data_IF_153130537473
#
_entry.id   IF_153130537473
#
_cell.length_a   1.000
_cell.length_b   1.000
_cell.length_c   1.000
_cell.angle_alpha   90.00
_cell.angle_beta   90.00
_cell.angle_gamma   90.00
#
_symmetry.space_group_name_H-M   'P 1'
#
loop_
_entity.id
_entity.type
_entity.pdbx_description
1 polymer ?
#
# COMPACT_ATOMS: atom_id res chain seq x y z
N UNK A 1 -4.09 -18.62 8.09
CA UNK A 1 -5.03 -19.56 7.89
C UNK A 1 -6.12 -20.22 8.46
N UNK A 2 -5.74 -20.06 9.64
CA UNK A 2 -7.30 -20.37 10.68
C UNK A 2 -8.52 -19.59 10.82
N UNK A 3 -8.15 -18.19 10.52
CA UNK A 3 -9.63 -17.73 11.29
C UNK A 3 -10.82 -17.07 9.89
N UNK A 4 -10.31 -17.64 8.89
CA UNK A 4 -11.06 -17.17 7.60
C UNK A 4 -12.19 -18.75 7.31
N UNK A 5 -11.76 -19.71 7.72
CA UNK A 5 -12.47 -21.20 7.74
C UNK A 5 -13.46 -20.97 8.90
N UNK A 6 -12.83 -20.73 9.61
CA UNK A 6 -13.79 -20.26 10.94
C UNK A 6 -14.86 -19.36 11.11
N UNK A 7 -14.71 -18.54 10.72
CA UNK A 7 -15.99 -17.38 9.95
C UNK A 7 -16.84 -18.26 9.12
N UNK A 8 -16.65 -18.83 8.26
CA UNK A 8 -17.61 -19.26 7.37
C UNK A 8 -18.24 -20.50 7.91
N UNK A 9 -17.74 -21.24 9.31
CA UNK A 9 -18.37 -22.47 9.77
C UNK A 9 -19.06 -21.49 11.10
N UNK A 10 -18.79 -20.65 11.20
CA UNK A 10 -19.94 -20.03 12.84
C UNK A 10 -21.10 -19.64 11.85
N UNK A 11 -21.18 -19.04 10.85
CA UNK A 11 -22.49 -18.08 10.29
C UNK A 11 -23.43 -19.26 10.13
N UNK A 12 -23.72 -21.10 10.77
CA UNK A 12 -24.76 -21.48 10.32
C UNK A 12 -25.15 -22.02 11.96
N UNK A 13 -24.72 -21.79 12.92
CA UNK A 13 -25.25 -21.86 14.28
C UNK A 13 -25.70 -20.27 14.86
N UNK A 14 -27.41 -19.64 15.45
CA UNK A 14 -27.49 -18.64 15.20
C UNK A 14 -26.71 -18.51 17.15
N UNK A 15 -25.76 -18.90 17.76
CA UNK A 15 -25.31 -18.87 18.44
C UNK A 15 -23.84 -18.02 18.77
N UNK A 16 -23.44 -18.37 17.05
CA UNK A 16 -22.07 -17.85 16.72
C UNK A 16 -22.16 -16.55 15.74
N UNK A 17 -23.65 -16.29 15.55
CA UNK A 17 -24.02 -15.05 15.07
C UNK A 17 -23.48 -13.66 15.75
N UNK A 18 -24.49 -13.70 17.09
CA UNK A 18 -24.32 -12.64 17.86
C UNK A 18 -23.01 -12.62 18.33
N UNK A 19 -21.85 -13.65 18.81
CA UNK A 19 -20.62 -13.63 18.92
C UNK A 19 -19.87 -13.06 17.65
N UNK A 20 -19.82 -13.17 16.26
CA UNK A 20 -19.14 -13.01 15.34
C UNK A 20 -19.93 -11.25 14.98
N UNK A 21 -21.08 -11.33 15.02
CA UNK A 21 -21.38 -9.48 15.19
C UNK A 21 -20.24 -8.39 16.49
N UNK A 22 -20.59 -8.97 17.36
CA UNK A 22 -19.72 -8.32 18.24
C UNK A 22 -18.13 -8.40 18.43
N UNK A 23 -17.59 -9.03 17.87
CA UNK A 23 -16.38 -9.60 17.21
C UNK A 23 -15.60 -8.24 16.63
N UNK A 24 -16.67 -8.05 15.39
CA UNK A 24 -16.73 -7.71 13.99
C UNK A 24 -16.70 -5.82 14.66
N UNK A 25 -17.74 -6.14 15.40
CA UNK A 25 -17.90 -4.40 16.11
C UNK A 25 -16.78 -4.15 17.05
N UNK A 26 -16.12 -4.85 17.75
CA UNK A 26 -15.32 -4.41 18.78
C UNK A 26 -13.70 -4.38 17.78
N UNK A 27 -14.07 -4.39 16.85
CA UNK A 27 -12.37 -5.15 16.04
C UNK A 27 -12.37 -3.50 15.11
N UNK A 28 -13.71 -3.10 14.91
CA UNK A 28 -14.06 -1.92 13.74
C UNK A 28 -14.12 -0.72 14.41
N UNK A 29 -14.08 -0.96 15.68
CA UNK A 29 -14.81 0.14 16.73
C UNK A 29 -13.20 0.32 17.62
N UNK A 30 -12.14 -0.75 17.96
CA UNK A 30 -10.92 -0.37 18.24
C UNK A 30 -9.93 0.39 16.89
N UNK A 31 -10.54 0.33 15.51
CA UNK A 31 -9.34 0.53 14.62
C UNK A 31 -9.67 1.72 14.48
N UNK A 32 -11.04 2.65 14.42
CA UNK A 32 -11.55 3.61 14.60
C UNK A 32 -11.16 4.68 15.88
N UNK A 33 -11.22 4.21 17.13
CA UNK A 33 -11.00 4.95 18.17
C UNK A 33 -8.79 5.10 18.55
N UNK A 34 -8.25 3.99 17.66
CA UNK A 34 -7.22 4.05 17.78
C UNK A 34 -6.50 5.46 16.69
N UNK A 35 -7.40 5.54 15.67
CA UNK A 35 -6.73 6.54 15.01
C UNK A 35 -8.16 8.13 15.32
N UNK A 36 -8.58 8.11 16.94
CA UNK A 36 -8.81 9.39 17.66
C UNK A 36 -10.40 9.64 16.33
N UNK A 37 -11.14 8.58 15.53
CA UNK A 37 -12.13 8.76 15.05
C UNK A 37 -13.66 8.49 15.49
N UNK A 38 -14.92 9.04 14.95
CA UNK A 38 -15.31 8.65 15.21
C UNK A 38 -16.14 7.31 15.01
N UNK A 39 -16.82 6.53 16.22
CA UNK A 39 -16.76 5.01 16.38
C UNK A 39 -18.31 4.30 16.26
N UNK A 40 -19.37 5.02 16.83
CA UNK A 40 -20.78 4.92 16.95
C UNK A 40 -21.58 4.85 15.61
N UNK A 41 -22.17 3.86 15.19
CA UNK A 41 -22.93 3.66 14.01
C UNK A 41 -23.73 4.29 14.13
N UNK A 42 -24.98 3.98 14.81
CA UNK A 42 -25.96 4.70 15.00
C UNK A 42 -26.28 5.69 15.36
N UNK A 43 -24.97 6.69 15.60
CA UNK A 43 -25.01 7.81 15.82
C UNK A 43 -24.98 8.79 14.62
N UNK A 44 -25.18 10.16 14.59
CA UNK A 44 -25.24 11.13 13.15
C UNK A 44 -23.37 11.97 13.90
N UNK A 45 -23.14 12.38 12.82
CA UNK A 45 -21.74 13.69 13.01
C UNK A 45 -22.08 14.61 12.59
N UNK A 46 -21.50 15.46 13.20
CA UNK A 46 -21.35 17.00 12.46
C UNK A 46 -19.39 16.85 12.53
N UNK A 47 -19.26 16.94 11.27
CA UNK A 47 -18.13 17.56 10.94
C UNK A 47 -17.84 18.89 10.56
N UNK A 48 -16.79 19.79 11.22
CA UNK A 48 -16.59 20.91 11.01
C UNK A 48 -15.50 21.05 10.09
N UNK A 49 -15.49 22.55 9.76
CA UNK A 49 -14.57 23.02 8.10
C UNK A 49 -12.84 22.56 8.86
N UNK A 50 -12.66 22.88 10.17
CA UNK A 50 -11.14 22.56 11.04
C UNK A 50 -11.09 20.99 10.93
N UNK A 51 -11.92 20.10 10.83
CA UNK A 51 -11.69 19.01 10.77
C UNK A 51 -12.10 18.23 11.89
N UNK A 52 -12.41 19.07 12.69
CA UNK A 52 -13.04 18.50 14.05
C UNK A 52 -14.31 17.59 13.75
N UNK A 53 -14.76 16.79 15.00
CA UNK A 53 -16.32 16.48 14.70
C UNK A 53 -17.06 15.73 16.50
N UNK A 54 -18.09 16.02 16.32
CA UNK A 54 -18.63 15.64 17.62
C UNK A 54 -19.86 14.77 17.06
N UNK A 55 -20.44 14.23 18.08
CA UNK A 55 -21.78 13.56 18.06
C UNK A 55 -23.28 14.49 18.27
N UNK A 56 -23.83 14.22 17.23
CA UNK A 56 -25.31 15.13 17.23
C UNK A 56 -25.33 15.68 18.85
N UNK A 57 -25.71 14.36 19.42
CA UNK A 57 -26.28 14.73 21.31
C UNK A 57 -25.50 15.49 21.87
N UNK A 58 -24.51 15.54 21.72
CA UNK A 58 -23.28 16.63 22.16
C UNK A 58 -23.24 17.92 21.98
N UNK A 59 -23.60 17.95 20.81
CA UNK A 59 -23.71 19.12 19.74
C UNK A 59 -25.04 20.15 20.40
N UNK A 60 -24.77 21.06 21.47
CA UNK A 60 -25.66 21.30 22.25
C UNK A 60 -26.27 22.87 21.98
N UNK A 61 -25.26 23.56 20.50
CA UNK A 61 -25.29 25.04 19.52
C UNK A 61 -25.67 24.63 18.29
N UNK A 62 -26.36 24.01 17.70
CA UNK A 62 -26.56 23.90 16.06
C UNK A 62 -27.37 25.22 15.48
N UNK A 63 -26.98 26.01 16.61
CA UNK A 63 -27.15 27.50 15.74
C UNK A 63 -26.16 28.08 16.01
N UNK A 64 -25.28 28.01 15.61
CA UNK A 64 -23.68 29.07 15.59
C UNK A 64 -23.37 28.44 13.73
N UNK A 65 -23.50 27.35 13.55
CA UNK A 65 -23.11 27.20 12.26
C UNK A 65 -23.79 26.50 10.93
N UNK A 66 -24.14 27.51 10.15
CA UNK A 66 -25.12 27.33 9.25
C UNK A 66 -24.61 26.42 8.09
N UNK A 67 -23.22 25.68 8.17
CA UNK A 67 -22.82 24.99 7.67
C UNK A 67 -22.24 23.40 7.81
N UNK A 68 -23.05 23.19 9.10
CA UNK A 68 -23.01 21.69 9.65
C UNK A 68 -24.21 20.67 8.60
N UNK A 69 -22.66 19.83 8.14
CA UNK A 69 -23.49 18.51 7.41
C UNK A 69 -23.86 17.66 8.17
N UNK A 70 -25.20 16.98 8.29
CA UNK A 70 -25.16 15.90 9.73
C UNK A 70 -24.69 14.73 8.50
N UNK A 71 -24.45 13.69 8.93
CA UNK A 71 -23.55 12.62 8.36
C UNK A 71 -23.39 11.41 8.76
N UNK A 72 -23.77 10.62 8.73
CA UNK A 72 -23.41 8.91 8.93
C UNK A 72 -21.91 8.88 8.38
N UNK A 73 -21.59 7.53 10.09
CA UNK A 73 -20.28 7.44 10.21
C UNK A 73 -19.55 7.37 8.81
N UNK A 74 -19.96 6.67 7.68
CA UNK A 74 -18.76 6.51 6.54
C UNK A 74 -18.78 7.70 5.60
N UNK A 75 -20.06 8.56 5.58
CA UNK A 75 -19.52 9.97 5.18
C UNK A 75 -19.16 10.62 6.12
N UNK A 76 -18.88 10.53 7.72
CA UNK A 76 -18.45 11.81 8.24
C UNK A 76 -16.99 11.52 8.25
N UNK A 77 -16.28 10.30 8.04
CA UNK A 77 -14.82 9.91 7.52
C UNK A 77 -14.35 10.54 6.17
N UNK A 78 -15.35 10.23 5.20
CA UNK A 78 -14.75 10.64 3.82
C UNK A 78 -14.71 11.88 3.86
N UNK A 79 -15.53 12.97 4.66
CA UNK A 79 -15.03 14.66 4.98
C UNK A 79 -13.94 14.69 5.65
N UNK A 80 -13.42 13.82 6.90
CA UNK A 80 -12.61 13.66 7.62
C UNK A 80 -11.27 13.76 6.90
N UNK A 81 -11.50 13.21 5.35
CA UNK A 81 -10.53 12.75 4.36
C UNK A 81 -9.79 11.68 4.56
N UNK A 82 -11.11 10.66 4.98
CA UNK A 82 -10.19 9.41 5.32
C UNK A 82 -11.32 8.70 3.85
N UNK A 83 -9.97 7.71 2.98
CA UNK A 83 -11.00 7.29 1.92
C UNK A 83 -11.66 5.67 1.96
N UNK A 84 -12.43 5.62 1.56
CA UNK A 84 -13.16 4.44 1.72
C UNK A 84 -12.84 2.85 1.88
N UNK A 85 -11.36 3.25 0.90
CA UNK A 85 -10.49 1.70 0.72
C UNK A 85 -9.60 1.92 1.87
N UNK A 86 -9.25 2.30 2.92
CA UNK A 86 -8.62 2.76 4.02
C UNK A 86 -8.79 1.89 5.23
N UNK A 87 -8.27 1.69 6.47
CA UNK A 87 -8.65 0.43 7.40
C UNK A 87 -9.70 1.03 8.39
N UNK A 88 -9.82 2.45 8.07
CA UNK A 88 -11.19 3.72 8.75
C UNK A 88 -12.09 3.60 7.59
N UNK A 89 -11.95 3.65 6.54
CA UNK A 89 -12.88 3.40 6.01
C UNK A 89 -14.03 2.20 5.91
N UNK A 90 -12.74 0.81 5.71
CA UNK A 90 -13.63 -0.43 6.06
C UNK A 90 -14.49 -0.14 7.53
N UNK A 91 -13.56 0.02 8.42
CA UNK A 91 -14.02 -0.24 9.88
C UNK A 91 -15.51 0.38 10.23
N UNK A 92 -15.77 1.53 9.12
CA UNK A 92 -16.90 2.44 9.39
C UNK A 92 -18.08 1.86 8.85
N UNK A 93 -17.47 1.17 7.31
CA UNK A 93 -18.47 0.31 6.57
C UNK A 93 -19.26 -0.74 6.81
N UNK A 94 -18.28 -1.77 8.00
CA UNK A 94 -18.27 -3.19 8.72
C UNK A 94 -19.44 -2.22 9.34
N UNK A 95 -19.41 -1.30 10.14
CA UNK A 95 -20.11 -1.09 11.88
C UNK A 95 -21.59 -0.32 11.17
N UNK A 96 -21.28 -0.10 9.71
CA UNK A 96 -22.67 0.21 9.54
C UNK A 96 -23.51 -0.47 9.14
N UNK A 97 -23.26 -1.66 8.24
CA UNK A 97 -23.78 -2.82 7.99
C UNK A 97 -24.17 -3.54 8.77
N UNK A 98 -23.51 -3.75 10.67
CA UNK A 98 -23.41 -4.30 11.74
C UNK A 98 -24.69 -3.91 12.05
N UNK A 99 -24.80 -2.53 12.41
CA UNK A 99 -26.19 -1.68 12.78
C UNK A 99 -27.48 -2.16 11.84
N UNK A 100 -27.30 -2.16 10.75
CA UNK A 100 -28.66 -2.99 9.99
C UNK A 100 -29.01 -3.69 10.40
N UNK A 101 -27.70 -5.15 10.21
CA UNK A 101 -28.48 -6.48 10.77
C UNK A 101 -28.62 -6.19 12.51
N UNK A 102 -28.35 -5.74 13.17
CA UNK A 102 -29.06 -5.14 14.44
C UNK A 102 -30.53 -5.28 14.62
N UNK A 103 -30.50 -4.07 13.74
CA UNK A 103 -32.02 -3.57 13.46
C UNK A 103 -32.82 -4.30 13.09
N UNK A 104 -32.51 -5.17 11.90
CA UNK A 104 -33.01 -6.25 11.22
C UNK A 104 -33.67 -7.75 11.80
N UNK A 105 -32.50 -7.84 13.16
CA UNK A 105 -32.93 -8.81 14.54
C UNK A 105 -33.44 -8.55 15.43
N UNK A 106 -34.28 -7.00 15.61
CA UNK A 106 -34.92 -6.29 16.77
C UNK A 106 -36.13 -6.18 16.48
N UNK A 107 -36.14 -6.74 14.34
CA UNK A 107 -37.54 -6.51 13.61
C UNK A 107 -37.87 -7.91 13.53
N UNK A 108 -37.19 -9.15 13.80
CA UNK A 108 -37.60 -10.14 13.79
C UNK A 108 -37.35 -11.05 12.09
N UNK A 109 -36.57 -9.88 11.77
CA UNK A 109 -35.84 -10.57 10.22
C UNK A 109 -34.73 -10.95 10.26
N UNK A 110 -34.49 -12.41 10.77
CA UNK A 110 -33.07 -13.34 11.28
C UNK A 110 -32.57 -13.36 9.61
N UNK A 111 -33.32 -13.73 8.47
CA UNK A 111 -32.58 -14.24 7.05
C UNK A 111 -31.81 -12.50 6.89
N UNK A 112 -32.59 -11.33 6.87
CA UNK A 112 -31.88 -10.17 6.47
C UNK A 112 -30.74 -9.75 7.38
N UNK A 113 -31.20 -10.15 8.53
CA UNK A 113 -29.93 -9.89 9.35
C UNK A 113 -28.51 -10.30 9.02
N UNK A 114 -29.28 -11.99 8.65
CA UNK A 114 -27.95 -12.82 8.19
C UNK A 114 -26.96 -12.57 7.05
N UNK A 115 -27.81 -12.17 6.14
CA UNK A 115 -27.16 -11.61 4.70
C UNK A 115 -26.36 -10.31 5.41
N UNK A 116 -27.15 -9.49 5.77
CA UNK A 116 -26.22 -8.22 6.47
C UNK A 116 -24.83 -8.48 7.04
N UNK A 117 -25.03 -9.46 7.73
CA UNK A 117 -23.99 -9.76 8.40
C UNK A 117 -22.79 -10.48 7.53
N UNK A 118 -23.28 -10.84 6.38
CA UNK A 118 -22.36 -11.78 5.70
C UNK A 118 -21.84 -10.93 4.60
N UNK A 119 -22.27 -9.79 3.88
CA UNK A 119 -22.01 -8.33 3.31
C UNK A 119 -21.00 -8.10 4.28
N UNK A 120 -20.61 -7.70 5.62
CA UNK A 120 -20.05 -7.61 6.83
C UNK A 120 -18.46 -8.45 6.41
N UNK A 121 -19.08 -9.85 6.75
CA UNK A 121 -17.94 -10.58 6.51
C UNK A 121 -16.49 -10.70 5.13
N UNK A 122 -17.52 -10.19 3.96
CA UNK A 122 -17.21 -10.20 2.89
C UNK A 122 -16.15 -8.72 2.91
N UNK A 123 -16.62 -7.38 3.57
CA UNK A 123 -15.80 -6.63 3.26
C UNK A 123 -14.61 -6.76 4.34
N UNK A 124 -14.41 -7.49 5.31
CA UNK A 124 -13.63 -7.75 6.38
C UNK A 124 -12.44 -8.58 5.39
N UNK A 125 -13.01 -9.62 4.46
CA UNK A 125 -11.88 -10.37 3.74
C UNK A 125 -11.33 -9.54 2.76
N UNK A 126 -12.48 -8.67 1.75
CA UNK A 126 -11.63 -7.58 1.03
C UNK A 126 -10.68 -6.59 1.88
N UNK A 127 -11.02 -5.99 2.75
CA UNK A 127 -10.01 -5.38 3.84
C UNK A 127 -8.15 -6.22 3.85
N UNK A 128 -8.94 -7.63 4.67
CA UNK A 128 -7.60 -8.41 4.56
C UNK A 128 -6.98 -8.54 3.91
N UNK A 129 -7.10 -9.01 2.15
CA UNK A 129 -6.77 -9.05 0.96
C UNK A 129 -5.61 -8.07 0.62
N UNK A 130 -6.29 -7.17 0.32
CA UNK A 130 -5.96 -6.04 0.42
C UNK A 130 -4.41 -5.28 1.10
N UNK A 131 -4.51 -5.72 2.81
CA UNK A 131 -3.19 -5.37 3.33
C UNK A 131 -2.22 -6.42 2.95
N UNK A 132 -2.60 -8.03 3.16
CA UNK A 132 -2.02 -8.74 2.37
C UNK A 132 -1.52 -8.52 1.21
N UNK A 133 -1.78 -7.96 0.33
CA UNK A 133 -1.01 -7.47 -1.49
C UNK A 133 0.19 -6.52 -1.03
N UNK A 134 -0.69 -5.25 0.29
CA UNK A 134 0.48 -4.19 0.19
C UNK A 134 1.46 -4.65 1.11
N UNK A 135 1.54 -5.73 1.80
CA UNK A 135 2.59 -6.28 2.49
C UNK A 135 3.45 -7.19 1.66
N UNK A 136 2.93 -7.97 0.65
CA UNK A 136 3.21 -9.11 -0.51
C UNK A 136 4.26 -8.05 -1.54
N UNK A 137 3.84 -6.38 -1.81
CA UNK A 137 3.91 -5.22 -2.65
C UNK A 137 5.53 -4.91 -1.80
N UNK A 138 5.58 -4.33 -0.58
CA UNK A 138 6.22 -3.97 0.15
C UNK A 138 7.74 -5.03 0.35
N UNK A 139 7.25 -6.24 0.47
CA UNK A 139 8.28 -7.54 0.59
C UNK A 139 9.01 -7.19 -0.76
N UNK A 140 8.47 -7.66 -2.02
CA UNK A 140 9.02 -8.00 -3.08
C UNK A 140 9.66 -6.55 -3.41
N UNK A 141 9.32 -5.31 -3.66
CA UNK A 141 9.78 -4.37 -3.47
C UNK A 141 11.69 -3.88 -2.93
N UNK A 142 11.87 -4.47 -1.61
CA UNK A 142 12.84 -4.64 -0.76
C UNK A 142 13.50 -5.65 -0.96
N UNK A 143 13.01 -6.67 -1.42
CA UNK A 143 13.68 -7.75 -2.67
C UNK A 143 14.46 -7.50 -3.64
N UNK A 144 13.92 -6.58 -4.39
CA UNK A 144 14.13 -6.13 -5.88
C UNK A 144 15.13 -5.20 -5.36
N UNK A 145 15.01 -4.59 -4.57
CA UNK A 145 16.31 -3.60 -4.17
C UNK A 145 17.38 -4.19 -3.23
N UNK A 146 17.46 -5.00 -2.64
CA UNK A 146 18.42 -5.74 -2.14
C UNK A 146 19.27 -6.44 -3.34
N UNK A 147 18.26 -7.04 -4.48
CA UNK A 147 19.19 -7.41 -5.81
C UNK A 147 19.78 -6.50 -6.36
N UNK A 148 19.16 -5.41 -6.40
CA UNK A 148 19.92 -4.25 -7.00
C UNK A 148 20.99 -4.01 -6.61
N UNK A 149 21.06 -4.09 -5.14
CA UNK A 149 22.20 -3.74 -4.43
C UNK A 149 23.48 -4.50 -3.94
N UNK A 150 22.55 -5.88 -4.25
CA UNK A 150 23.73 -6.94 -4.68
C UNK A 150 24.61 -7.27 -5.63
N UNK A 151 23.67 -6.83 -6.81
CA UNK A 151 24.33 -6.73 -8.44
C UNK A 151 25.22 -5.46 -8.43
N UNK A 152 25.17 -4.22 -7.97
CA UNK A 152 25.95 -3.07 -7.70
C UNK A 152 27.32 -3.49 -6.79
N UNK A 153 26.63 -3.93 -5.92
CA UNK A 153 28.54 -4.35 -5.00
C UNK A 153 29.32 -5.56 -6.20
N UNK A 154 28.83 -6.95 -6.56
CA UNK A 154 29.12 -7.72 -7.30
C UNK A 154 29.70 -6.78 -8.34
N UNK A 155 29.15 -6.40 -8.83
CA UNK A 155 29.59 -5.84 -10.81
C UNK A 155 29.69 -4.23 -10.76
N UNK A 156 29.68 -3.28 -10.01
CA UNK A 156 29.87 -2.10 -9.54
C UNK A 156 28.43 -1.44 -10.36
N UNK A 157 28.08 -0.13 -9.80
CA UNK A 157 26.99 0.72 -10.55
C UNK A 157 27.40 0.93 -11.88
N UNK A 158 25.84 1.12 -12.57
CA UNK A 158 26.43 1.69 -14.44
C UNK A 158 26.96 3.07 -14.10
N UNK A 159 27.12 3.68 -13.30
CA UNK A 159 28.47 4.83 -13.39
C UNK A 159 29.29 4.14 -13.11
N UNK A 160 30.04 3.60 -11.95
CA UNK A 160 31.14 2.79 -12.62
C UNK A 160 31.79 2.17 -13.53
N UNK A 161 30.71 1.53 -14.42
CA UNK A 161 31.05 0.94 -15.60
C UNK A 161 31.05 2.20 -16.77
N UNK A 162 29.98 2.87 -16.58
CA UNK A 162 30.16 4.09 -18.15
C UNK A 162 31.85 4.92 -17.22
N UNK A 163 32.39 5.31 -16.24
CA UNK A 163 33.37 5.77 -15.73
C UNK A 163 34.82 4.73 -16.35
N UNK A 164 34.44 3.57 -16.16
CA UNK A 164 35.49 2.93 -16.38
C UNK A 164 35.50 2.43 -17.93
N UNK A 165 34.31 2.83 -18.92
CA UNK A 165 34.21 2.72 -20.77
C UNK A 165 35.14 4.12 -20.69
N UNK A 166 34.75 4.92 -20.09
CA UNK A 166 35.37 6.29 -21.28
C UNK A 166 36.97 6.54 -20.26
N UNK A 167 37.34 5.94 -19.36
CA UNK A 167 39.05 5.84 -19.32
C UNK A 167 39.39 4.87 -20.07
N UNK A 168 38.66 3.68 -20.37
CA UNK A 168 39.43 2.91 -21.86
C UNK A 168 39.37 3.22 -23.33
N UNK A 169 38.35 4.07 -23.05
CA UNK A 169 38.20 5.43 -24.63
C UNK A 169 39.10 6.60 -24.68
N UNK A 170 39.52 7.18 -23.09
CA UNK A 170 40.70 8.36 -23.36
C UNK A 170 41.96 7.87 -23.62
N UNK A 171 41.96 6.41 -23.02
CA UNK A 171 43.35 5.96 -23.16
C UNK A 171 43.39 5.30 -24.25
N UNK A 172 42.84 4.78 -24.88
CA UNK A 172 42.71 3.82 -26.48
C UNK A 172 42.94 5.28 -27.29
N UNK A 173 42.56 6.61 -27.17
CA UNK A 173 42.80 7.85 -28.23
C UNK A 173 44.45 8.52 -28.03
N UNK A 174 44.31 8.57 -26.61
CA UNK A 174 46.11 8.52 -26.39
C UNK A 174 46.64 7.80 -26.68
N UNK A 175 46.65 6.53 -26.96
CA UNK A 175 47.50 5.46 -27.46
C UNK A 175 47.70 5.56 -29.13
N UNK A 176 46.70 6.06 -29.57
CA UNK A 176 46.42 6.32 -30.91
C UNK A 176 47.30 7.80 -31.51
N UNK A 177 47.07 8.28 -30.56
CA UNK A 177 48.00 10.21 -30.32
C UNK A 177 49.39 9.78 -30.40
N UNK A 178 49.81 8.89 -29.71
CA UNK A 178 51.03 8.66 -29.90
C UNK A 178 51.65 7.41 -30.52
N UNK A 179 51.17 7.57 -31.92
CA UNK A 179 51.43 6.53 -33.02
C UNK A 179 50.89 4.99 -33.10
N UNK A 180 50.72 4.84 -32.21
CA UNK A 180 50.45 2.90 -31.84
C UNK A 180 49.23 3.02 -32.97
N UNK A 181 49.80 1.63 -33.72
CA UNK A 181 48.49 0.95 -34.48
C UNK A 181 47.30 0.92 -33.91
N UNK A 182 45.80 0.89 -34.39
CA UNK A 182 44.59 0.29 -33.83
C UNK A 182 44.70 -0.80 -33.20
N UNK A 183 45.71 -2.03 -33.69
CA UNK A 183 45.46 -3.31 -32.92
C UNK A 183 46.16 -3.14 -31.88
N UNK A 184 47.45 -2.69 -31.96
CA UNK A 184 48.26 -2.27 -30.72
C UNK A 184 47.99 -1.61 -29.49
N UNK A 185 47.44 -0.65 -29.99
CA UNK A 185 46.60 0.28 -29.03
C UNK A 185 45.06 -0.54 -27.89
N UNK A 186 44.61 -1.34 -28.90
CA UNK A 186 43.71 -2.22 -28.00
C UNK A 186 43.93 -3.25 -27.46
N UNK A 187 45.55 -3.89 -27.48
CA UNK A 187 46.26 -4.54 -26.50
C UNK A 187 47.06 -3.90 -25.46
N UNK A 188 47.02 -2.66 -25.41
CA UNK A 188 48.05 -1.85 -24.86
C UNK A 188 46.97 -1.47 -23.77
N UNK A 189 46.10 -0.59 -24.19
CA UNK A 189 45.17 -0.65 -23.00
C UNK A 189 44.58 -1.55 -22.12
N UNK A 190 44.54 -3.01 -22.95
CA UNK A 190 43.48 -3.96 -22.24
C UNK A 190 44.86 -4.58 -21.24
N UNK A 191 45.96 -4.43 -21.50
CA UNK A 191 47.08 -4.92 -20.34
C UNK A 191 47.18 -3.85 -19.98
N UNK A 192 46.43 -2.21 -19.30
CA UNK A 192 47.16 -1.32 -18.41
C UNK A 192 45.86 -1.58 -17.57
N UNK A 193 44.85 -1.76 -17.92
CA UNK A 193 43.63 -2.15 -17.26
C UNK A 193 43.57 -3.21 -16.71
N UNK A 194 43.75 -4.39 -17.37
CA UNK A 194 43.78 -6.03 -16.64
C UNK A 194 42.74 -6.54 -17.42
N UNK A 195 42.35 -6.04 -18.70
CA UNK A 195 41.23 -6.44 -19.28
C UNK A 195 41.57 -6.87 -20.78
N UNK A 196 40.06 -7.89 -21.28
CA UNK A 196 40.55 -8.02 -22.19
C UNK A 196 40.80 -7.39 -23.58
N UNK A 197 41.35 -7.47 -24.48
CA UNK A 197 41.07 -6.72 -25.92
C UNK A 197 40.28 -6.54 -26.49
N UNK A 198 39.17 -7.65 -26.20
CA UNK A 198 37.64 -7.16 -26.81
C UNK A 198 37.12 -6.45 -26.07
N UNK A 199 36.68 -6.19 -24.69
CA UNK A 199 36.33 -5.50 -23.86
C UNK A 199 36.83 -3.89 -24.20
N UNK A 200 37.89 -3.81 -24.47
CA UNK A 200 38.43 -2.09 -24.70
C UNK A 200 37.77 -2.08 -26.30
N UNK A 201 37.84 -3.12 -27.31
CA UNK A 201 37.10 -2.78 -28.31
C UNK A 201 35.79 -2.87 -28.54
N UNK A 202 34.61 -3.55 -27.30
CA UNK A 202 33.24 -3.34 -27.60
C UNK A 202 33.00 -1.89 -26.83
N UNK A 203 34.08 -1.10 -25.65
CA UNK A 203 33.27 0.09 -25.19
C UNK A 203 33.91 1.27 -26.55
N UNK A 204 35.37 0.79 -27.23
CA UNK A 204 36.04 2.25 -28.33
C UNK A 204 34.02 1.69 -29.50
N UNK A 205 33.51 0.92 -29.80
CA UNK A 205 32.52 0.77 -30.47
C UNK A 205 30.66 1.22 -30.03
N UNK A 206 30.58 0.76 -28.78
CA UNK A 206 29.56 1.76 -28.18
C UNK A 206 30.04 3.44 -27.97
N UNK A 207 30.93 3.89 -28.57
CA UNK A 207 31.10 5.32 -28.27
C UNK A 207 30.80 5.75 -29.79
N UNK A 208 30.24 4.82 -31.23
CA UNK A 208 30.08 5.34 -32.25
C UNK A 208 28.22 4.96 -32.41
N UNK A 209 27.61 4.62 -31.64
CA UNK A 209 25.97 4.32 -31.45
C UNK A 209 25.45 5.61 -30.71
N UNK A 210 26.09 6.44 -30.11
CA UNK A 210 25.42 7.59 -29.72
C UNK A 210 25.52 8.86 -30.12
N UNK A 211 25.79 9.09 -31.86
CA UNK A 211 26.64 10.09 -32.45
C UNK A 211 25.51 10.72 -33.68
#
# INVERSE_FOLDING_TARGET
MGAQIQAAITTVERSSFARLVQRLTELATRILVAAELPSGSEQAYVVRPDGTWAVLDEAVDLNAEQDSVLLPLDQALLHLGHAPDSPEGYAARVLRILSVAQEQLRAGSMDEAMASAFAAGELVTEAAMKGMFEVDFLTGERVREGGRQGHRRAHGSEEDKAARRANYIRAFDLAVMHGFGRMEAYRSVAKVFGVSPVTVRRAIAQRGDHG
#
